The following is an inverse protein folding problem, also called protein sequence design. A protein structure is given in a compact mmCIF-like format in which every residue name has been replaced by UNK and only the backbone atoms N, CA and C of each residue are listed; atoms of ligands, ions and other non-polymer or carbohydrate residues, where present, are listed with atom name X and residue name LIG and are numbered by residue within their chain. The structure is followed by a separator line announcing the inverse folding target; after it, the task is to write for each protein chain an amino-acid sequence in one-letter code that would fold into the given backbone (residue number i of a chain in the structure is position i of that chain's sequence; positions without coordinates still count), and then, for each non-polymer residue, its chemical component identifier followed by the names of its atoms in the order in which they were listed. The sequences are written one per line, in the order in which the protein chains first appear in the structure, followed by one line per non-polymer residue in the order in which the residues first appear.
data_IF_661300143513
#
_entry.id   IF_661300143513
#
_cell.length_a   1.000
_cell.length_b   1.000
_cell.length_c   1.000
_cell.angle_alpha   90.00
_cell.angle_beta   90.00
_cell.angle_gamma   90.00
#
_symmetry.space_group_name_H-M   'P 1'
#
loop_
_entity.id
_entity.type
_entity.pdbx_description
1 polymer ?
#
# COMPACT_ATOMS: atom_id res chain seq x y z
N UNK A 1 -7.87 6.64 18.76
CA UNK A 1 -8.56 6.91 17.75
C UNK A 1 -7.40 5.35 16.81
N UNK A 2 -7.64 5.11 16.14
CA UNK A 2 -6.79 3.55 15.40
C UNK A 2 -6.73 4.72 14.04
N UNK A 3 -5.35 4.73 13.15
CA UNK A 3 -4.61 5.19 12.23
C UNK A 3 -4.81 4.22 11.38
N UNK A 4 -5.21 4.38 10.07
CA UNK A 4 -5.01 3.53 9.39
C UNK A 4 -3.35 3.70 8.46
N UNK A 5 -3.60 2.66 8.18
CA UNK A 5 -1.67 2.78 6.85
C UNK A 5 -2.43 2.11 5.45
N UNK A 6 -1.23 2.19 4.78
CA UNK A 6 -1.65 1.93 3.31
C UNK A 6 0.38 1.46 2.77
N UNK A 7 -0.09 0.94 1.70
CA UNK A 7 0.91 0.44 0.95
C UNK A 7 1.46 1.22 -0.27
N UNK A 8 2.42 2.12 -0.41
CA UNK A 8 2.58 2.13 -1.86
C UNK A 8 4.18 1.85 -2.27
N UNK A 9 3.99 2.70 -3.45
CA UNK A 9 5.65 2.31 -4.30
C UNK A 9 5.44 3.30 -4.97
N UNK A 10 6.63 3.70 -5.33
CA UNK A 10 7.56 4.96 -6.38
C UNK A 10 7.57 4.61 -7.72
N UNK A 11 6.75 5.34 -8.62
CA UNK A 11 6.39 5.06 -10.20
C UNK A 11 7.09 6.26 -10.75
N UNK A 12 7.44 6.03 -12.08
CA UNK A 12 7.73 7.98 -13.01
C UNK A 12 6.71 8.45 -13.12
N UNK A 13 5.61 8.40 -12.34
CA UNK A 13 4.08 9.13 -12.28
C UNK A 13 3.89 9.52 -10.98
N UNK A 14 5.03 8.90 -10.57
CA UNK A 14 4.54 9.46 -8.46
C UNK A 14 4.27 7.93 -7.86
N UNK A 15 3.69 8.16 -6.93
CA UNK A 15 3.37 6.92 -6.14
C UNK A 15 2.00 6.28 -6.03
N UNK A 16 2.29 4.56 -6.21
CA UNK A 16 1.32 4.20 -6.48
C UNK A 16 0.72 3.31 -5.33
N UNK A 17 0.07 2.74 -5.26
CA UNK A 17 -0.63 2.39 -4.26
C UNK A 17 -1.34 1.09 -4.22
N UNK A 18 -1.01 -0.34 -3.19
CA UNK A 18 -1.77 -1.07 -3.12
C UNK A 18 -2.42 -1.55 -3.23
N UNK A 19 -3.40 -2.14 -4.14
CA UNK A 19 -5.01 -2.75 -4.24
C UNK A 19 -4.77 -4.29 -3.60
N UNK A 20 -5.08 -5.21 -3.18
CA UNK A 20 -5.46 -6.39 -3.05
C UNK A 20 -6.41 -7.12 -4.30
N UNK A 21 -6.23 -8.21 -4.58
CA UNK A 21 -7.22 -8.65 -5.44
C UNK A 21 -7.42 -10.39 -5.22
N UNK A 22 -8.41 -10.63 -5.50
CA UNK A 22 -8.55 -12.50 -4.98
C UNK A 22 -7.58 -13.08 -5.73
N UNK A 23 -6.87 -12.85 -6.83
CA UNK A 23 -5.83 -13.48 -7.67
C UNK A 23 -4.52 -12.96 -7.69
N UNK A 24 -4.22 -11.82 -6.75
CA UNK A 24 -3.40 -11.01 -6.71
C UNK A 24 -3.27 -9.62 -5.93
N UNK A 25 -2.09 -8.92 -6.74
CA UNK A 25 -2.63 -7.25 -6.10
C UNK A 25 -2.56 -6.47 -7.71
N UNK A 26 -3.20 -5.73 -7.66
CA UNK A 26 -3.07 -4.30 -8.69
C UNK A 26 -2.53 -2.93 -7.86
N UNK A 27 -2.01 -1.78 -8.27
CA UNK A 27 -1.52 -0.51 -8.17
C UNK A 27 -2.39 0.36 -8.61
N UNK A 28 -3.18 1.35 -7.83
CA UNK A 28 -4.15 2.41 -7.53
C UNK A 28 -3.28 3.58 -8.16
N UNK A 29 -4.03 4.59 -8.42
CA UNK A 29 -3.26 6.27 -8.38
C UNK A 29 -3.33 7.19 -7.54
N UNK A 30 -4.37 6.77 -6.70
CA UNK A 30 -4.76 7.27 -5.75
C UNK A 30 -4.96 6.77 -4.77
N UNK A 31 -4.66 7.69 -3.49
CA UNK A 31 -4.77 6.49 -1.81
C UNK A 31 -6.15 6.28 -1.79
N UNK A 32 -7.07 7.03 -2.53
CA UNK A 32 -8.19 6.73 -1.68
C UNK A 32 -9.04 5.42 -2.53
N UNK A 33 -8.12 4.91 -3.22
CA UNK A 33 -8.57 3.22 -4.05
C UNK A 33 -7.78 2.40 -3.62
N UNK A 34 -6.65 2.97 -2.18
CA UNK A 34 -5.91 1.83 -1.93
C UNK A 34 -6.26 0.99 -0.66
N UNK A 35 -6.18 -0.58 -0.08
CA UNK A 35 -6.46 -0.74 0.46
C UNK A 35 -5.87 -0.37 1.85
N UNK A 36 -6.62 -0.48 2.88
CA UNK A 36 -6.27 0.64 4.30
C UNK A 36 -6.24 -0.51 5.15
N UNK A 37 -4.91 -0.65 6.08
CA UNK A 37 -4.62 -1.33 6.84
C UNK A 37 -4.60 -1.09 8.57
N UNK A 38 -5.06 -2.02 9.46
CA UNK A 38 -5.40 -1.23 10.59
C UNK A 38 -4.12 -0.29 11.01
N UNK A 39 -2.32 -0.84 10.69
CA UNK A 39 -1.49 0.19 11.10
C UNK A 39 -0.62 -0.19 10.61
N UNK A 40 0.05 0.35 10.61
CA UNK A 40 1.77 0.16 10.47
C UNK A 40 2.25 -0.98 9.86
N UNK A 41 2.27 -1.76 11.49
CA UNK A 41 2.88 -3.16 11.18
C UNK A 41 2.28 -3.63 10.09
N UNK A 42 0.68 -3.96 9.56
CA UNK A 42 -0.07 -4.44 9.27
C UNK A 42 0.17 -4.32 7.53
N UNK A 43 0.65 -3.06 7.48
CA UNK A 43 1.11 -2.41 6.04
C UNK A 43 2.48 -2.89 6.13
N UNK A 44 3.41 -2.91 6.96
CA UNK A 44 4.51 -3.08 6.21
C UNK A 44 4.64 -4.79 5.84
N UNK A 45 4.18 -5.69 6.60
CA UNK A 45 3.59 -7.04 6.54
C UNK A 45 3.47 -7.17 4.93
N UNK A 46 1.86 -6.48 4.65
CA UNK A 46 1.67 -6.73 3.27
C UNK A 46 2.57 -5.96 2.26
N UNK A 47 3.53 -5.51 2.88
CA UNK A 47 4.37 -4.61 1.93
C UNK A 47 5.79 -5.95 1.67
N UNK A 48 5.87 -6.03 2.57
CA UNK A 48 7.43 -7.08 2.48
C UNK A 48 6.05 -8.91 1.51
N UNK A 49 5.49 -8.70 1.44
CA UNK A 49 4.49 -9.89 0.57
C UNK A 49 4.96 -9.74 -1.04
N UNK A 50 4.52 -8.35 -1.45
CA UNK A 50 5.05 -8.15 -2.71
C UNK A 50 6.28 -8.03 -3.05
N UNK A 51 6.88 -8.26 -4.22
CA UNK A 51 7.82 -8.91 -4.86
C UNK A 51 8.89 -7.74 -4.84
N UNK A 52 9.86 -8.43 -3.98
CA UNK A 52 10.83 -6.54 -3.68
C UNK A 52 11.65 -5.69 -4.41
N UNK A 53 11.50 -5.95 -6.03
CA UNK A 53 11.57 -5.34 -7.30
C UNK A 53 10.79 -4.27 -7.38
N UNK A 54 9.53 -4.25 -6.47
CA UNK A 54 8.54 -3.15 -6.59
C UNK A 54 9.11 -2.25 -5.50
N UNK A 55 9.70 -2.15 -4.58
CA UNK A 55 9.83 -1.85 -3.66
C UNK A 55 9.16 -1.12 -2.35
N UNK A 56 7.96 -1.83 -2.09
CA UNK A 56 6.92 -1.05 -1.87
C UNK A 56 7.42 -1.12 -0.47
N UNK A 57 6.51 0.17 0.24
CA UNK A 57 6.72 0.67 1.42
C UNK A 57 5.32 1.22 1.93
N UNK A 58 5.37 1.06 3.69
CA UNK A 58 3.93 1.18 4.13
C UNK A 58 4.25 3.15 4.76
N UNK A 59 2.85 3.22 4.46
CA UNK A 59 2.65 4.93 4.62
C UNK A 59 1.71 4.82 5.55
N UNK A 60 1.62 6.21 6.87
CA UNK A 60 0.28 6.54 7.25
C UNK A 60 -0.59 6.74 6.40
N UNK A 61 -1.97 6.45 6.27
CA UNK A 61 -3.30 6.48 5.21
C UNK A 61 -3.36 8.38 6.06
N UNK A 62 -3.85 9.46 4.79
CA UNK A 62 -4.26 10.19 5.07
C UNK A 62 -5.24 10.26 5.93
N UNK A 63 -6.37 11.27 6.41
CA UNK A 63 -7.64 10.86 7.05
C UNK A 63 -8.44 11.77 6.12
#
# INVERSE_FOLDING_TARGET
MASSAIVARTSLSGLEYLVRRPKGFDWASTERDADHFQNIREATRAAMLVPSRFRAFALPASC
#
